data_IF_073252753039
#
_entry.id   IF_073252753039
#
_cell.length_a   1.000
_cell.length_b   1.000
_cell.length_c   1.000
_cell.angle_alpha   90.00
_cell.angle_beta   90.00
_cell.angle_gamma   90.00
#
_symmetry.space_group_name_H-M   'P 1'
#
loop_
_entity.id
_entity.type
_entity.pdbx_description
1 polymer ?
#
# COMPACT_ATOMS: atom_id res chain seq x y z
N UNK A 1 -30.27 -12.09 16.71
CA UNK A 1 -29.68 -11.39 16.97
C UNK A 1 -28.37 -11.11 17.13
N UNK A 2 -27.69 -12.08 16.39
CA UNK A 2 -26.00 -11.87 15.71
C UNK A 2 -26.25 -10.45 14.86
N UNK A 3 -26.86 -10.38 13.83
CA UNK A 3 -26.95 -9.79 12.43
C UNK A 3 -26.43 -8.47 12.93
N UNK A 4 -27.28 -7.86 13.94
CA UNK A 4 -27.61 -6.59 13.98
C UNK A 4 -26.04 -5.88 15.00
N UNK A 5 -25.61 -6.91 15.50
CA UNK A 5 -24.40 -7.05 16.52
C UNK A 5 -22.94 -6.58 15.58
N UNK A 6 -23.06 -7.71 14.36
CA UNK A 6 -21.56 -7.53 13.93
C UNK A 6 -21.95 -5.99 13.26
N UNK A 7 -22.84 -5.79 12.83
CA UNK A 7 -23.34 -4.12 11.70
C UNK A 7 -22.77 -3.35 12.57
N UNK A 8 -23.25 -3.33 13.44
CA UNK A 8 -23.03 -2.30 14.74
C UNK A 8 -21.38 -1.75 14.98
N UNK A 9 -20.30 -3.34 15.38
CA UNK A 9 -19.27 -3.54 15.78
C UNK A 9 -18.64 -2.74 14.55
N UNK A 10 -18.56 -3.01 13.21
CA UNK A 10 -17.76 -2.81 11.92
C UNK A 10 -18.27 -1.05 11.49
N UNK A 11 -19.68 -0.43 11.81
CA UNK A 11 -20.03 0.69 11.68
C UNK A 11 -19.04 1.13 13.13
N UNK A 12 -18.91 1.06 13.86
CA UNK A 12 -18.22 1.37 14.95
C UNK A 12 -16.60 1.45 14.93
N UNK A 13 -16.05 0.57 14.17
CA UNK A 13 -14.43 0.69 14.03
C UNK A 13 -14.53 1.69 12.69
N UNK A 14 -15.30 1.88 12.21
CA UNK A 14 -14.95 2.66 10.80
C UNK A 14 -15.22 4.04 11.01
N UNK A 15 -16.52 4.47 11.79
CA UNK A 15 -16.55 5.74 12.63
C UNK A 15 -14.86 6.05 13.20
N UNK A 16 -14.70 5.52 13.90
CA UNK A 16 -13.24 5.27 14.52
C UNK A 16 -12.06 5.70 13.82
N UNK A 17 -12.17 4.82 13.05
CA UNK A 17 -10.87 5.09 11.94
C UNK A 17 -10.93 6.39 11.16
N UNK A 18 -12.31 6.57 11.04
CA UNK A 18 -12.21 8.13 10.25
C UNK A 18 -12.61 9.18 10.96
N UNK A 19 -12.53 8.96 12.26
CA UNK A 19 -12.73 10.35 13.22
C UNK A 19 -10.68 10.21 13.10
N UNK A 20 -10.39 9.24 13.20
CA UNK A 20 -8.99 9.23 14.34
C UNK A 20 -7.87 9.53 12.68
N UNK A 21 -8.28 9.29 11.76
CA UNK A 21 -7.32 9.43 10.23
C UNK A 21 -7.67 11.37 9.96
N UNK A 22 -8.83 11.66 10.06
CA UNK A 22 -9.26 13.20 10.09
C UNK A 22 -8.63 13.89 11.17
N UNK A 23 -8.36 13.51 12.39
CA UNK A 23 -7.37 13.77 13.68
C UNK A 23 -6.17 13.99 12.71
N UNK A 24 -5.75 13.16 12.50
CA UNK A 24 -3.85 12.75 11.83
C UNK A 24 -3.88 13.51 10.74
N UNK A 25 -4.51 13.27 9.81
CA UNK A 25 -4.94 14.21 8.43
C UNK A 25 -4.75 15.57 8.85
N UNK A 26 -5.07 16.38 9.72
CA UNK A 26 -5.14 18.07 10.16
C UNK A 26 -4.00 18.30 11.07
N UNK A 27 -3.17 17.25 11.53
CA UNK A 27 -1.44 17.49 11.94
C UNK A 27 -0.66 17.33 11.04
N UNK A 28 -0.94 16.95 10.06
CA UNK A 28 -0.66 17.10 8.14
C UNK A 28 -0.10 18.23 7.46
N UNK A 29 0.41 19.67 7.57
CA UNK A 29 0.40 20.73 7.13
C UNK A 29 1.07 20.33 5.83
N UNK A 30 0.27 20.89 4.14
CA UNK A 30 0.94 21.13 3.12
C UNK A 30 1.64 22.67 3.07
N UNK A 31 2.86 22.42 2.30
CA UNK A 31 3.46 23.41 1.88
C UNK A 31 3.03 23.97 0.66
N UNK A 32 2.57 24.95 0.88
CA UNK A 32 2.18 25.79 -0.35
C UNK A 32 2.59 26.13 -1.52
N UNK A 33 4.17 26.48 -1.02
CA UNK A 33 5.22 26.95 -1.55
C UNK A 33 5.64 25.51 -2.73
N UNK A 34 5.56 24.46 -2.46
CA UNK A 34 6.00 23.52 -3.00
C UNK A 34 4.83 23.29 -4.31
N UNK A 35 3.19 22.87 -4.20
CA UNK A 35 2.42 23.61 -4.46
C UNK A 35 2.01 24.34 -5.93
N UNK A 36 2.89 25.72 -5.37
CA UNK A 36 2.89 26.60 -6.46
C UNK A 36 4.39 26.34 -7.41
N UNK A 37 5.23 26.33 -6.94
CA UNK A 37 6.39 25.45 -7.51
C UNK A 37 6.02 24.33 -9.05
N UNK A 38 5.36 23.22 -8.52
CA UNK A 38 4.17 22.13 -9.39
C UNK A 38 3.69 23.15 -10.45
N UNK A 39 2.65 23.75 -9.65
CA UNK A 39 2.00 24.48 -10.48
C UNK A 39 2.64 25.69 -12.08
N UNK A 40 3.72 25.95 -11.74
CA UNK A 40 4.35 26.89 -12.62
C UNK A 40 5.37 25.63 -13.50
N UNK A 41 5.53 24.49 -13.29
CA UNK A 41 6.36 23.16 -13.95
C UNK A 41 5.35 23.16 -14.96
N UNK A 42 3.79 22.12 -14.29
CA UNK A 42 3.26 21.26 -14.92
C UNK A 42 1.61 21.61 -13.95
N UNK A 43 0.57 21.68 -14.76
CA UNK A 43 -0.52 22.32 -14.20
C UNK A 43 -1.75 20.43 -14.22
N UNK A 44 -0.77 19.47 -14.93
CA UNK A 44 -1.50 18.62 -14.72
C UNK A 44 -0.97 17.69 -13.66
N UNK A 45 0.35 17.49 -13.38
CA UNK A 45 0.97 16.98 -11.84
C UNK A 45 0.09 17.95 -11.31
N UNK A 46 0.33 19.44 -10.84
CA UNK A 46 -0.44 20.63 -9.95
C UNK A 46 -1.76 19.78 -9.71
N UNK A 47 -2.79 19.40 -10.69
CA UNK A 47 -4.30 19.56 -10.32
C UNK A 47 -4.04 18.08 -9.58
N UNK A 48 -3.25 16.68 -10.03
CA UNK A 48 -3.25 15.71 -9.27
C UNK A 48 -2.82 15.67 -7.63
N UNK A 49 -1.99 16.84 -7.07
CA UNK A 49 -0.98 17.12 -6.31
C UNK A 49 -1.94 18.06 -5.51
N UNK A 50 -2.67 18.80 -6.23
CA UNK A 50 -4.05 19.42 -5.42
C UNK A 50 -5.09 18.83 -4.98
N UNK A 51 -5.44 17.71 -5.93
CA UNK A 51 -6.65 16.74 -5.42
C UNK A 51 -6.14 15.67 -4.30
N UNK A 52 -4.72 15.54 -4.13
CA UNK A 52 -3.99 14.72 -2.85
C UNK A 52 -4.09 15.21 -1.66
N UNK A 53 -3.86 16.47 -1.61
CA UNK A 53 -3.48 18.02 -0.47
C UNK A 53 -3.98 18.10 0.01
N UNK A 54 -5.38 18.89 -0.74
CA UNK A 54 -6.58 19.67 -0.47
C UNK A 54 -7.74 18.95 -0.18
N UNK A 55 -7.93 17.64 -1.03
CA UNK A 55 -9.59 17.07 -0.96
C UNK A 55 -9.30 15.73 0.00
N UNK A 56 -7.45 15.03 -0.33
CA UNK A 56 -7.52 13.79 0.91
C UNK A 56 -6.58 14.15 2.28
N UNK A 57 -6.33 15.30 1.51
CA UNK A 57 -5.30 15.53 2.89
C UNK A 57 -4.37 14.87 3.04
N UNK A 58 -3.30 14.38 1.84
CA UNK A 58 -2.22 14.11 1.50
C UNK A 58 -1.14 14.77 1.45
N UNK A 59 -0.50 15.55 2.04
CA UNK A 59 0.32 16.33 1.81
C UNK A 59 1.75 15.95 0.95
N UNK A 60 2.00 16.92 -0.30
CA UNK A 60 3.21 16.60 -1.37
C UNK A 60 4.73 17.05 -0.52
N UNK A 61 5.35 16.19 -0.49
CA UNK A 61 6.29 16.44 -0.07
C UNK A 61 7.79 16.71 -1.23
N UNK A 62 8.62 17.70 -0.69
CA UNK A 62 10.21 17.52 -1.49
C UNK A 62 11.15 17.06 -1.08
N UNK A 63 11.06 17.52 0.15
CA UNK A 63 12.50 17.02 1.22
C UNK A 63 12.58 14.99 1.80
N UNK A 64 12.73 14.59 0.63
CA UNK A 64 12.45 13.03 0.41
C UNK A 64 13.67 12.80 -0.76
N UNK A 65 14.59 12.06 0.12
CA UNK A 65 14.84 11.10 -1.43
C UNK A 65 14.21 9.33 -1.54
N UNK A 66 14.30 9.10 -2.65
CA UNK A 66 13.48 7.85 -2.68
C UNK A 66 14.42 6.88 -2.93
N UNK A 67 14.56 5.69 -2.77
CA UNK A 67 15.32 4.65 -3.52
C UNK A 67 14.12 3.48 -4.10
N UNK A 68 14.01 3.13 -5.13
CA UNK A 68 13.45 2.22 -5.72
C UNK A 68 14.24 0.93 -5.82
N UNK A 69 13.20 -0.39 -5.45
CA UNK A 69 13.59 -1.95 -5.43
C UNK A 69 13.17 -2.38 -6.99
N UNK A 70 13.93 -2.98 -7.93
CA UNK A 70 13.20 -3.16 -8.85
C UNK A 70 12.83 -5.00 -8.44
N UNK A 71 13.31 -5.39 -7.85
CA UNK A 71 12.96 -6.67 -6.82
C UNK A 71 12.65 -6.75 -5.58
N UNK A 72 12.22 -7.81 -4.95
CA UNK A 72 11.70 -8.13 -3.83
C UNK A 72 12.98 -7.99 -2.83
N UNK A 73 13.66 -9.12 -3.47
CA UNK A 73 14.89 -9.43 -2.96
C UNK A 73 15.63 -8.18 -2.53
N UNK A 74 16.08 -7.37 -3.13
CA UNK A 74 16.89 -6.18 -2.89
C UNK A 74 16.09 -4.89 -2.15
N UNK A 75 14.95 -4.95 -1.98
CA UNK A 75 14.26 -4.45 -0.84
C UNK A 75 13.97 -4.94 0.56
N UNK A 76 13.85 -6.67 0.20
CA UNK A 76 13.94 -7.29 2.03
C UNK A 76 15.59 -6.72 2.96
N UNK A 77 16.89 -6.69 1.59
CA UNK A 77 18.33 -6.02 2.41
C UNK A 77 18.12 -5.35 2.72
N UNK A 78 17.93 -3.82 1.96
CA UNK A 78 17.71 -3.11 2.33
C UNK A 78 17.00 -2.98 3.22
N UNK A 79 15.53 -3.18 3.68
CA UNK A 79 14.36 -3.33 5.01
C UNK A 79 15.70 -3.64 5.87
N UNK A 80 16.19 -4.96 5.97
CA UNK A 80 17.05 -5.91 7.08
C UNK A 80 18.22 -4.56 7.86
N UNK A 81 18.91 -4.15 6.68
CA UNK A 81 19.98 -2.96 6.82
C UNK A 81 19.39 -1.58 7.79
N UNK A 82 18.53 -1.48 7.41
CA UNK A 82 17.56 -0.23 8.00
C UNK A 82 16.76 -0.11 9.34
N UNK A 83 16.44 -1.60 9.76
CA UNK A 83 15.54 -2.11 11.06
C UNK A 83 17.28 -2.16 11.99
N UNK A 84 18.21 -2.54 11.40
CA UNK A 84 19.42 -3.05 12.37
C UNK A 84 19.63 -1.43 13.46
N UNK A 85 19.28 -0.40 12.33
CA UNK A 85 19.51 1.09 12.87
C UNK A 85 18.55 1.73 13.77
N UNK A 86 17.52 1.15 13.89
CA UNK A 86 16.52 1.78 14.67
C UNK A 86 16.90 2.25 15.77
N UNK A 87 16.61 3.22 16.50
CA UNK A 87 17.03 3.49 17.67
C UNK A 87 15.94 3.70 18.75
N UNK A 88 14.39 4.20 18.12
CA UNK A 88 13.25 4.96 18.69
C UNK A 88 12.02 3.67 18.77
N UNK A 89 11.59 3.82 17.49
CA UNK A 89 10.55 2.95 16.99
C UNK A 89 10.79 1.92 15.90
N UNK A 90 10.04 1.02 15.74
CA UNK A 90 10.05 0.31 14.51
C UNK A 90 8.50 0.06 14.72
N UNK A 91 7.60 0.69 13.35
CA UNK A 91 6.32 0.17 13.18
C UNK A 91 6.32 -0.60 11.35
N UNK A 92 5.76 -1.51 11.78
CA UNK A 92 5.12 -2.50 10.31
C UNK A 92 3.87 -3.20 10.45
N UNK A 93 3.32 -3.01 9.19
CA UNK A 93 1.89 -3.63 8.70
C UNK A 93 1.91 -4.04 7.50
N UNK A 94 1.40 -5.64 7.40
CA UNK A 94 1.58 -5.91 6.76
C UNK A 94 0.22 -6.78 6.37
N UNK A 95 -0.02 -7.72 4.76
CA UNK A 95 -1.42 -8.14 4.35
C UNK A 95 -0.99 -9.43 4.95
N UNK A 96 0.42 -9.95 4.87
CA UNK A 96 0.36 -11.52 4.55
C UNK A 96 1.89 -11.43 5.51
N UNK A 97 1.31 -12.45 6.82
CA UNK A 97 3.41 -12.99 7.01
C UNK A 97 3.18 -14.38 7.26
N UNK A 98 4.14 -15.26 6.63
CA UNK A 98 4.78 -16.06 6.79
C UNK A 98 5.83 -16.55 7.75
N UNK A 99 5.47 -17.47 8.99
CA UNK A 99 6.87 -18.14 9.51
C UNK A 99 7.84 -19.26 8.69
N UNK A 100 8.59 -18.49 8.08
CA UNK A 100 9.74 -18.90 6.87
C UNK A 100 10.67 -18.05 7.08
N UNK A 101 11.91 -18.56 6.09
CA UNK A 101 13.11 -17.95 5.90
C UNK A 101 13.51 -16.23 5.68
N UNK A 102 12.95 -15.97 5.12
CA UNK A 102 12.45 -14.31 4.93
C UNK A 102 12.15 -13.51 6.15
N UNK A 103 10.98 -14.14 6.84
CA UNK A 103 10.40 -13.31 8.07
C UNK A 103 11.45 -13.82 8.96
N UNK A 104 11.80 -15.04 9.38
CA UNK A 104 12.51 -15.12 10.89
C UNK A 104 13.65 -14.14 10.42
N UNK A 105 14.02 -13.96 9.39
CA UNK A 105 15.10 -12.95 9.31
C UNK A 105 15.43 -11.65 10.25
N UNK A 106 13.95 -10.93 9.52
CA UNK A 106 13.28 -9.55 10.29
C UNK A 106 13.06 -10.59 11.44
N UNK A 107 12.40 -11.03 12.12
CA UNK A 107 11.78 -11.56 13.50
C UNK A 107 13.12 -11.34 14.13
N UNK A 108 13.78 -11.94 13.96
CA UNK A 108 15.15 -11.71 14.38
C UNK A 108 15.97 -10.51 14.93
N UNK A 109 15.65 -9.29 13.88
CA UNK A 109 16.16 -8.26 14.47
C UNK A 109 14.90 -7.62 14.68
N UNK A 110 14.11 -7.63 14.43
CA UNK A 110 12.97 -7.29 15.64
C UNK A 110 13.35 -7.46 17.16
N UNK A 111 13.42 -8.80 17.39
CA UNK A 111 13.59 -9.19 19.00
C UNK A 111 15.14 -8.59 19.36
N UNK A 112 15.77 -8.20 19.27
CA UNK A 112 17.17 -7.64 18.89
C UNK A 112 16.76 -6.28 19.58
N UNK A 113 16.02 -5.95 18.81
CA UNK A 113 15.87 -4.47 19.01
C UNK A 113 14.74 -4.41 19.92
N UNK A 114 13.61 -4.66 20.24
CA UNK A 114 13.22 -4.88 21.04
C UNK A 114 13.68 -5.27 22.54
N UNK A 115 14.37 -5.84 22.79
CA UNK A 115 15.51 -6.55 23.85
C UNK A 115 16.00 -4.74 24.24
N UNK A 116 16.98 -4.23 22.84
CA UNK A 116 17.30 -2.78 23.06
C UNK A 116 16.50 -2.00 24.00
N UNK A 117 15.72 -2.10 24.03
CA UNK A 117 14.59 -0.83 23.77
C UNK A 117 14.04 -0.25 23.14
N UNK A 118 13.87 -1.10 21.76
CA UNK A 118 13.36 0.44 20.84
C UNK A 118 11.83 -0.32 21.10
N UNK A 119 10.98 0.23 20.54
CA UNK A 119 9.31 0.56 20.57
C UNK A 119 9.29 -0.72 19.44
N UNK A 120 8.68 -1.79 19.62
CA UNK A 120 8.31 -2.44 18.63
C UNK A 120 6.86 -2.70 18.03
N UNK A 121 6.06 -2.22 17.06
CA UNK A 121 4.85 -2.70 16.43
C UNK A 121 4.66 -3.30 15.34
N UNK A 122 3.95 -4.69 15.36
CA UNK A 122 3.51 -5.81 14.63
C UNK A 122 2.31 -5.57 14.09
N UNK A 123 1.76 -5.08 13.06
CA UNK A 123 0.28 -6.05 12.73
C UNK A 123 0.06 -6.65 11.20
N UNK A 124 -0.93 -7.67 11.55
CA UNK A 124 -1.31 -7.92 9.93
C UNK A 124 -2.54 -8.40 9.66
N UNK A 125 -2.55 -8.48 8.43
CA UNK A 125 -4.49 -9.08 8.18
C UNK A 125 -4.48 -10.84 8.67
N UNK A 126 -5.37 -10.94 9.14
CA UNK A 126 -5.74 -12.23 9.26
C UNK A 126 -6.14 -13.33 8.75
N UNK A 127 -6.58 -13.01 7.50
CA UNK A 127 -6.65 -13.60 6.54
C UNK A 127 -5.98 -14.05 5.20
N UNK A 128 -4.91 -12.84 5.26
CA UNK A 128 -3.36 -13.06 4.55
C UNK A 128 -2.11 -14.30 5.11
N UNK A 129 -2.58 -14.28 6.71
CA UNK A 129 -1.62 -15.19 7.14
C UNK A 129 -1.90 -16.27 8.06
N UNK A 130 -3.34 -16.49 8.18
CA UNK A 130 -4.64 -17.36 8.81
C UNK A 130 -3.71 -19.30 8.37
N UNK A 131 -3.05 -19.06 7.48
CA UNK A 131 -2.58 -20.61 7.13
C UNK A 131 -0.95 -20.54 7.21
N UNK A 132 -0.27 -19.54 7.47
CA UNK A 132 0.81 -19.00 7.34
C UNK A 132 1.37 -18.98 9.06
N UNK A 133 0.59 -18.23 9.99
CA UNK A 133 1.52 -18.45 11.18
C UNK A 133 0.96 -19.55 12.23
N UNK A 134 1.19 -19.79 13.05
CA UNK A 134 0.62 -20.56 14.62
C UNK A 134 0.04 -19.94 15.09
N UNK A 135 -0.76 -20.94 16.06
CA UNK A 135 -1.80 -20.33 16.89
C UNK A 135 -1.13 -19.05 18.31
N UNK A 136 0.18 -19.75 18.32
CA UNK A 136 1.14 -18.68 19.53
C UNK A 136 1.69 -17.97 19.32
N UNK A 137 1.88 -17.44 17.86
CA UNK A 137 2.85 -16.51 17.03
C UNK A 137 2.84 -15.22 17.64
N UNK A 138 1.42 -14.63 17.89
CA UNK A 138 1.22 -13.14 18.36
C UNK A 138 1.93 -13.24 20.46
N UNK A 139 1.38 -14.43 20.51
CA UNK A 139 1.66 -14.43 22.62
C UNK A 139 3.53 -14.56 22.52
N UNK A 140 4.05 -15.30 21.41
CA UNK A 140 5.63 -15.50 21.07
C UNK A 140 6.16 -14.33 21.09
N UNK A 141 5.86 -13.39 19.93
CA UNK A 141 6.04 -11.58 20.03
C UNK A 141 5.63 -11.08 20.74
N UNK A 142 5.02 -10.90 21.39
CA UNK A 142 4.84 -10.00 22.84
C UNK A 142 5.86 -10.35 23.72
N UNK A 143 5.82 -12.00 24.07
CA UNK A 143 6.77 -12.58 24.82
C UNK A 143 8.30 -11.90 24.44
N UNK A 144 8.69 -11.24 23.56
CA UNK A 144 9.70 -11.15 23.40
C UNK A 144 9.94 -9.51 22.98
N UNK A 145 8.57 -8.53 23.48
CA UNK A 145 8.52 -7.41 24.06
C UNK A 145 8.26 -6.64 22.18
N UNK A 146 7.83 -7.36 21.42
CA UNK A 146 6.65 -6.87 20.57
C UNK A 146 5.27 -6.64 20.63
N UNK A 147 5.06 -5.40 20.57
CA UNK A 147 3.60 -5.58 20.39
C UNK A 147 2.89 -5.48 19.14
N UNK A 148 2.18 -6.96 19.45
CA UNK A 148 2.00 -7.81 17.93
C UNK A 148 0.18 -7.89 18.39
N UNK A 149 -0.60 -7.75 16.89
CA UNK A 149 -1.98 -7.75 16.93
C UNK A 149 -2.27 -7.88 15.59
N UNK A 150 -3.53 -8.21 15.10
CA UNK A 150 -4.09 -8.69 13.99
C UNK A 150 -5.47 -7.98 13.87
N UNK A 151 -5.34 -7.70 12.46
CA UNK A 151 -5.93 -6.65 12.23
C UNK A 151 -7.37 -8.10 11.39
N UNK A 152 -8.66 -7.58 11.75
CA UNK A 152 -9.91 -8.26 11.53
C UNK A 152 -10.26 -9.62 11.59
N UNK A 153 -9.77 -10.78 12.82
CA UNK A 153 -9.49 -11.56 13.24
C UNK A 153 -10.84 -12.64 12.83
N UNK A 154 -10.87 -13.58 11.95
CA UNK A 154 -12.10 -14.10 11.36
C UNK A 154 -12.54 -15.38 12.81
N UNK A 155 -13.53 -15.11 13.05
CA UNK A 155 -14.32 -15.63 14.28
C UNK A 155 -15.40 -16.68 13.48
N UNK A 156 -15.35 -17.98 13.59
CA UNK A 156 -15.75 -19.16 13.12
C UNK A 156 -17.45 -18.87 12.96
N UNK A 157 -18.23 -17.93 13.35
CA UNK A 157 -19.48 -17.46 13.15
C UNK A 157 -19.59 -16.74 12.42
N UNK A 158 -20.13 -16.66 11.04
CA UNK A 158 -21.28 -15.69 9.91
C UNK A 158 -20.13 -14.40 10.39
N UNK A 159 -18.93 -14.07 9.57
CA UNK A 159 -18.38 -13.05 8.88
C UNK A 159 -18.43 -12.60 7.68
N UNK A 160 -20.04 -11.55 7.86
CA UNK A 160 -20.08 -10.95 6.42
C UNK A 160 -19.30 -9.70 6.09
N UNK A 161 -17.92 -9.47 7.04
CA UNK A 161 -16.29 -9.03 6.63
C UNK A 161 -15.34 -9.41 5.84
N UNK A 162 -15.64 -10.74 5.28
CA UNK A 162 -14.26 -11.11 4.62
C UNK A 162 -13.77 -9.85 3.65
N UNK A 163 -14.76 -9.15 3.33
CA UNK A 163 -14.06 -8.10 2.08
C UNK A 163 -13.41 -6.67 2.64
N UNK A 164 -13.75 -6.74 3.83
CA UNK A 164 -12.68 -5.42 4.32
C UNK A 164 -11.15 -5.80 5.00
N UNK A 165 -10.28 -6.40 4.42
CA UNK A 165 -9.25 -6.89 4.14
C UNK A 165 -7.79 -5.25 4.68
N UNK A 166 -6.88 -5.58 5.21
CA UNK A 166 -6.38 -4.59 4.91
C UNK A 166 -4.96 -5.28 4.32
N UNK A 167 -4.72 -3.90 3.21
CA UNK A 167 -3.61 -4.51 1.91
C UNK A 167 -2.08 -4.04 1.83
N UNK A 168 -2.09 -3.08 2.70
CA UNK A 168 -0.70 -2.27 2.78
C UNK A 168 0.74 -2.82 3.47
N UNK A 169 1.27 -2.89 2.79
CA UNK A 169 2.32 -2.89 3.47
C UNK A 169 3.72 -1.69 3.77
N UNK A 170 3.81 -1.53 4.90
CA UNK A 170 4.39 -0.35 5.62
C UNK A 170 5.26 -0.92 6.60
N UNK A 171 6.91 0.04 6.76
CA UNK A 171 7.08 -0.45 7.55
C UNK A 171 8.00 0.87 7.94
N UNK A 172 7.99 1.66 9.00
CA UNK A 172 8.22 2.67 9.53
C UNK A 172 9.30 2.67 10.49
N UNK A 173 10.69 3.59 10.47
CA UNK A 173 11.90 3.14 11.63
C UNK A 173 12.35 4.73 11.77
N UNK A 174 12.01 4.89 13.27
CA UNK A 174 12.48 5.84 13.88
C UNK A 174 11.70 7.25 13.05
N UNK A 175 10.33 7.31 12.23
CA UNK A 175 9.88 8.15 11.76
C UNK A 175 11.07 8.91 10.62
N UNK A 176 11.96 8.13 10.40
CA UNK A 176 13.22 8.62 9.35
C UNK A 176 13.12 8.19 7.91
N UNK A 177 12.79 6.83 8.04
CA UNK A 177 13.05 5.69 6.79
C UNK A 177 11.62 5.30 6.56
N UNK A 178 11.11 4.85 5.61
CA UNK A 178 10.06 4.37 5.22
C UNK A 178 9.89 3.22 4.29
N UNK A 179 9.40 2.11 4.57
CA UNK A 179 9.56 1.22 3.28
C UNK A 179 7.77 1.03 2.99
N UNK A 180 7.77 0.88 1.57
CA UNK A 180 6.48 0.35 0.90
C UNK A 180 6.60 -0.03 -0.19
N UNK A 181 5.72 -1.46 -0.48
CA UNK A 181 5.76 -1.64 -2.15
C UNK A 181 4.57 -2.78 -2.24
N UNK A 182 4.53 -4.05 -3.45
CA UNK A 182 4.45 -5.16 -3.29
C UNK A 182 4.11 -6.35 -2.55
N UNK A 183 5.54 -6.29 -2.15
CA UNK A 183 5.80 -7.77 -1.69
C UNK A 183 5.59 -7.53 -0.30
N UNK A 184 4.66 -8.93 0.15
CA UNK A 184 4.16 -9.48 1.63
C UNK A 184 5.50 -9.82 2.69
N UNK A 185 5.44 -10.01 3.80
CA UNK A 185 6.81 -10.99 4.15
C UNK A 185 6.31 -12.68 4.15
N UNK A 186 6.60 -13.71 3.15
CA UNK A 186 6.67 -15.29 2.60
C UNK A 186 7.31 -15.17 1.75
N UNK A 187 8.34 -16.47 1.54
CA UNK A 187 9.80 -16.62 0.83
C UNK A 187 8.77 -15.96 -0.58
N UNK A 188 7.93 -16.70 -1.14
CA UNK A 188 7.72 -16.49 -2.50
C UNK A 188 8.22 -15.05 -2.90
N UNK A 189 7.80 -13.89 -2.31
CA UNK A 189 7.93 -12.72 -3.10
C UNK A 189 9.45 -12.01 -2.92
N UNK A 190 10.42 -13.35 -2.58
CA UNK A 190 11.65 -13.05 -2.04
C UNK A 190 12.72 -13.75 -3.29
N UNK A 191 11.81 -15.03 -3.86
CA UNK A 191 12.47 -16.13 -4.93
C UNK A 191 13.32 -16.64 -4.03
N UNK A 192 12.79 -17.21 -2.99
CA UNK A 192 13.26 -18.19 -2.06
C UNK A 192 12.80 -19.36 -2.13
N UNK A 193 11.27 -19.86 -2.31
CA UNK A 193 10.28 -20.24 -3.07
C UNK A 193 9.70 -20.56 -4.20
N UNK A 194 9.62 -20.92 -5.38
CA UNK A 194 9.41 -20.70 -6.56
C UNK A 194 7.45 -21.03 -6.79
N UNK A 195 6.67 -21.13 -6.58
CA UNK A 195 5.37 -22.28 -6.48
C UNK A 195 4.56 -21.14 -7.97
N UNK A 196 4.75 -20.50 -8.43
CA UNK A 196 4.35 -19.82 -9.57
C UNK A 196 5.39 -19.30 -10.53
N UNK A 197 6.79 -19.78 -10.84
CA UNK A 197 8.05 -19.55 -11.20
C UNK A 197 8.34 -18.07 -10.83
N UNK A 198 9.10 -16.84 -11.38
CA UNK A 198 9.87 -16.12 -11.09
C UNK A 198 8.82 -14.92 -10.44
N UNK A 199 8.85 -14.64 -8.73
CA UNK A 199 7.89 -13.85 -8.71
C UNK A 199 8.70 -12.34 -8.64
N UNK A 200 7.90 -11.39 -9.41
CA UNK A 200 8.42 -10.14 -9.45
C UNK A 200 7.33 -9.13 -8.88
N UNK A 201 8.10 -8.71 -7.66
CA UNK A 201 7.98 -7.13 -6.61
C UNK A 201 8.92 -6.22 -6.80
N UNK A 202 8.20 -5.29 -6.47
CA UNK A 202 9.12 -3.88 -6.21
C UNK A 202 8.66 -3.30 -5.15
N UNK A 203 9.68 -2.64 -4.64
CA UNK A 203 9.55 -1.70 -3.76
C UNK A 203 10.23 -0.51 -3.54
N UNK A 204 9.76 0.75 -2.37
CA UNK A 204 10.09 1.94 -2.49
C UNK A 204 10.32 2.12 -0.61
N UNK A 205 11.81 2.52 -0.82
CA UNK A 205 12.39 3.33 0.37
C UNK A 205 12.58 4.69 0.10
N UNK A 206 11.32 5.37 1.24
CA UNK A 206 11.61 7.04 1.52
C UNK A 206 12.66 7.19 2.41
N UNK A 207 13.43 8.15 2.66
CA UNK A 207 14.02 9.04 3.76
C UNK A 207 13.60 10.14 3.47
N UNK A 208 12.74 10.56 4.75
CA UNK A 208 13.11 12.55 4.69
C UNK A 208 11.39 12.61 5.54
N UNK A 209 10.58 13.80 4.77
CA UNK A 209 9.05 14.09 5.49
C UNK A 209 8.51 13.06 4.71
N UNK A 210 8.33 12.65 4.00
CA UNK A 210 7.02 11.52 3.47
C UNK A 210 6.87 10.09 3.99
N UNK A 211 8.09 10.38 5.14
CA UNK A 211 7.77 9.03 6.34
C UNK A 211 6.71 9.78 6.88
N UNK A 212 6.50 10.74 7.42
CA UNK A 212 5.18 11.35 8.29
C UNK A 212 3.99 11.30 7.34
N UNK A 213 3.71 10.84 6.56
CA UNK A 213 2.38 10.21 5.91
C UNK A 213 2.22 8.72 6.37
N UNK A 214 3.29 8.12 5.98
CA UNK A 214 3.41 6.09 6.54
C UNK A 214 3.37 6.37 7.99
N UNK A 215 4.04 7.20 8.85
CA UNK A 215 3.84 7.13 10.05
C UNK A 215 2.24 7.13 10.62
N UNK A 216 1.53 8.28 9.62
CA UNK A 216 0.29 8.57 9.76
C UNK A 216 -0.91 7.62 9.51
N UNK A 217 -0.65 6.81 8.34
CA UNK A 217 -0.82 6.17 7.67
C UNK A 217 -1.55 4.71 9.37
N UNK A 218 -0.03 4.36 9.26
CA UNK A 218 0.13 2.90 10.40
C UNK A 218 -0.83 3.38 11.74
N UNK A 219 -0.17 4.42 11.56
CA UNK A 219 -0.84 4.62 13.52
C UNK A 219 -2.43 5.26 13.54
N UNK A 220 -3.43 5.44 12.32
CA UNK A 220 -4.42 5.37 12.03
C UNK A 220 -5.35 4.59 12.13
N UNK A 221 -4.63 3.04 11.44
CA UNK A 221 -5.07 1.47 11.47
C UNK A 221 -5.09 1.20 13.07
N UNK A 222 -3.39 1.38 13.34
CA UNK A 222 -2.93 0.61 14.64
C UNK A 222 -3.96 0.59 15.84
N UNK A 223 -4.73 2.31 16.16
CA UNK A 223 -5.34 2.69 17.00
C UNK A 223 -6.87 2.43 16.61
N UNK A 224 -7.13 2.25 15.47
CA UNK A 224 -8.87 2.02 15.16
C UNK A 224 -9.08 0.44 15.19
N UNK A 225 -7.61 -0.43 15.86
CA UNK A 225 -8.36 -2.03 16.22
C UNK A 225 -7.60 -1.50 17.61
N UNK A 226 -7.33 -1.51 18.38
CA UNK A 226 -7.25 -0.95 19.74
C UNK A 226 -8.50 -1.06 20.19
N UNK A 227 -8.44 -1.97 22.07
CA UNK A 227 -9.54 -2.01 22.21
C UNK A 227 -10.01 -0.45 22.83
N UNK A 228 -11.75 -0.58 23.09
CA UNK A 228 -12.17 0.88 23.28
C UNK A 228 -11.90 1.89 24.45
N UNK A 229 -10.90 0.90 25.16
CA UNK A 229 -10.79 1.31 26.73
C UNK A 229 -9.17 1.77 26.60
N UNK A 230 -8.57 1.42 25.65
CA UNK A 230 -7.24 1.74 25.79
C UNK A 230 -6.75 3.05 25.15
N UNK A 231 -6.16 4.11 25.44
CA UNK A 231 -6.03 5.47 25.18
C UNK A 231 -5.37 5.71 23.34
N UNK A 232 -5.71 6.51 22.64
CA UNK A 232 -4.86 6.58 21.12
C UNK A 232 -3.68 6.94 21.50
N UNK A 233 -2.45 7.05 20.59
CA UNK A 233 -1.23 7.27 20.56
C UNK A 233 -1.23 8.75 20.53
N UNK A 234 0.19 9.34 20.95
CA UNK A 234 0.10 10.59 20.63
C UNK A 234 0.95 10.81 19.33
N UNK A 235 -0.04 11.07 18.44
CA UNK A 235 0.60 11.09 17.19
C UNK A 235 2.01 12.00 16.90
N UNK A 236 1.53 13.22 17.76
CA UNK A 236 2.62 13.76 17.57
C UNK A 236 4.12 13.88 18.27
N UNK A 237 4.10 12.69 19.06
CA UNK A 237 5.59 12.28 19.27
C UNK A 237 6.29 11.31 18.05
N UNK A 238 5.31 10.68 17.88
CA UNK A 238 6.38 10.04 16.04
C UNK A 238 6.58 11.05 15.02
N UNK A 239 5.60 12.15 14.79
CA UNK A 239 5.80 12.73 13.81
C UNK A 239 6.99 13.77 14.13
N UNK A 240 7.24 14.23 15.00
CA UNK A 240 8.24 15.06 15.95
C UNK A 240 9.61 14.21 15.66
N UNK A 241 9.69 12.94 15.88
CA UNK A 241 10.60 11.94 15.79
C UNK A 241 11.46 12.29 14.17
N UNK A 242 10.46 12.90 13.04
CA UNK A 242 10.69 12.67 11.24
C UNK A 242 11.63 14.56 11.52
N UNK A 243 11.53 15.50 12.37
CA UNK A 243 12.37 16.69 12.94
C UNK A 243 14.22 16.57 13.09
N UNK A 244 14.58 15.43 12.30
CA UNK A 244 16.01 15.48 12.59
C UNK A 244 16.86 16.05 11.95
N UNK A 245 16.31 17.25 11.10
CA UNK A 245 16.94 17.77 9.96
C UNK A 245 17.75 17.45 8.79
N UNK A 246 16.75 16.40 8.31
CA UNK A 246 17.12 15.70 7.15
C UNK A 246 16.97 16.62 5.95
N UNK A 247 17.82 16.43 4.73
CA UNK A 247 17.89 17.55 3.63
C UNK A 247 17.76 16.28 2.60
N UNK A 248 17.39 15.98 1.72
CA UNK A 248 17.19 15.41 0.76
C UNK A 248 18.20 15.32 -0.46
N UNK A 249 19.12 14.42 -0.61
CA UNK A 249 20.33 15.01 -1.79
C UNK A 249 20.00 15.01 -3.23
N UNK A 250 18.30 14.77 -3.56
CA UNK A 250 17.11 15.00 -4.84
C UNK A 250 16.39 16.01 -4.30
N UNK A 251 16.07 17.02 -4.87
CA UNK A 251 15.54 18.20 -4.25
C UNK A 251 14.54 18.35 -5.47
N UNK A 252 14.74 17.58 -6.62
CA UNK A 252 13.92 18.03 -8.08
C UNK A 252 12.70 16.82 -8.18
N UNK A 253 12.35 16.24 -7.16
CA UNK A 253 11.23 15.19 -6.63
C UNK A 253 10.36 15.28 -5.90
N UNK A 254 9.36 15.13 -5.95
CA UNK A 254 8.09 15.19 -5.16
C UNK A 254 7.58 14.08 -4.96
N UNK A 255 6.79 13.67 -4.01
CA UNK A 255 6.40 12.37 -3.11
C UNK A 255 5.31 12.78 -2.28
N UNK A 256 4.45 12.12 -2.91
CA UNK A 256 2.86 12.03 -2.09
C UNK A 256 2.39 10.57 -1.78
N UNK A 257 3.20 9.97 -0.13
CA UNK A 257 2.50 8.46 0.29
C UNK A 257 0.41 8.89 0.05
N UNK A 258 -0.20 7.69 -0.26
CA UNK A 258 -1.32 8.17 -0.07
C UNK A 258 -1.50 6.57 0.03
N UNK A 259 -3.40 6.15 0.51
CA UNK A 259 -3.82 4.78 0.98
C UNK A 259 -5.02 5.26 0.51
N UNK A 260 -6.16 4.11 -0.13
CA UNK A 260 -7.24 3.51 0.44
C UNK A 260 -7.27 2.92 1.65
N UNK A 261 -8.13 2.67 2.74
CA UNK A 261 -8.66 2.21 3.40
C UNK A 261 -9.79 1.20 3.39
N UNK A 262 -9.81 -0.04 3.03
CA UNK A 262 -11.15 -0.89 3.85
C UNK A 262 -12.35 0.20 4.83
N UNK A 263 -11.86 1.10 5.35
CA UNK A 263 -12.37 1.66 6.57
C UNK A 263 -13.33 2.50 5.99
N UNK A 264 -12.94 3.07 4.74
CA UNK A 264 -13.34 4.11 4.29
C UNK A 264 -14.26 4.02 2.64
N UNK A 265 -14.53 5.24 2.38
CA UNK A 265 -15.45 4.65 1.01
C UNK A 265 -14.74 5.63 0.16
N UNK A 266 -13.58 6.40 0.21
CA UNK A 266 -12.66 6.70 -0.67
C UNK A 266 -12.17 6.24 -1.80
N UNK A 267 -11.76 6.14 -2.94
CA UNK A 267 -11.39 5.85 -4.11
C UNK A 267 -10.23 6.55 -4.20
N UNK A 268 -8.97 6.81 -3.66
CA UNK A 268 -8.10 7.64 -3.86
C UNK A 268 -7.35 7.45 -4.82
N UNK A 269 -6.86 5.77 -4.70
CA UNK A 269 -5.85 5.34 -5.99
C UNK A 269 -6.64 4.70 -7.14
N UNK A 270 -7.97 4.79 -7.65
CA UNK A 270 -8.69 4.94 -8.83
C UNK A 270 -8.94 6.64 -9.19
N UNK A 271 -8.90 7.30 -8.65
CA UNK A 271 -9.18 8.58 -8.87
C UNK A 271 -7.83 9.13 -9.26
N UNK A 272 -6.79 8.70 -8.67
CA UNK A 272 -5.28 9.18 -8.86
C UNK A 272 -5.06 8.46 -10.00
N UNK A 273 -5.33 6.91 -10.48
CA UNK A 273 -5.24 6.11 -11.86
C UNK A 273 -5.95 7.16 -13.26
N UNK A 274 -6.88 7.33 -12.84
CA UNK A 274 -8.04 7.96 -13.84
C UNK A 274 -7.04 9.21 -14.47
N UNK A 275 -6.66 9.93 -13.59
CA UNK A 275 -6.10 11.36 -13.42
C UNK A 275 -4.89 11.21 -14.23
N UNK A 276 -4.14 10.00 -13.61
CA UNK A 276 -3.08 9.57 -14.82
C UNK A 276 -3.27 9.40 -16.24
N UNK A 277 -4.58 8.43 -16.64
CA UNK A 277 -4.58 8.21 -17.60
C UNK A 277 -5.08 9.29 -18.82
N UNK A 278 -6.01 10.69 -18.27
CA UNK A 278 -6.39 11.23 -19.00
C UNK A 278 -5.27 12.35 -19.14
N UNK A 279 -3.82 12.59 -18.51
CA UNK A 279 -3.32 13.89 -18.50
C UNK A 279 -1.80 12.84 -19.62
N UNK A 280 -1.84 11.61 -19.57
CA UNK A 280 -0.82 10.95 -20.10
C UNK A 280 -0.81 11.36 -21.76
N UNK A 281 0.51 11.88 -21.93
CA UNK A 281 0.56 12.64 -23.71
C UNK A 281 1.38 11.92 -24.60
N UNK A 282 2.27 11.26 -24.13
CA UNK A 282 3.56 9.67 -25.11
C UNK A 282 3.74 8.52 -25.00
N UNK A 283 3.08 8.35 -23.71
CA UNK A 283 3.35 7.10 -23.27
C UNK A 283 2.54 6.77 -21.43
N UNK A 284 1.95 5.15 -21.23
CA UNK A 284 1.44 5.20 -20.32
C UNK A 284 1.73 2.93 -20.09
N UNK A 285 2.97 3.38 -18.88
CA UNK A 285 3.30 1.74 -18.60
C UNK A 285 2.81 1.27 -17.47
N UNK A 286 2.01 -0.01 -17.15
CA UNK A 286 1.64 -0.91 -16.28
C UNK A 286 2.02 -2.29 -15.98
N UNK A 287 2.11 -2.06 -14.83
CA UNK A 287 2.25 -3.70 -14.10
C UNK A 287 1.30 -3.69 -13.16
N UNK A 288 0.90 -4.97 -13.61
CA UNK A 288 -0.56 -5.35 -12.00
C UNK A 288 -0.61 -6.67 -12.17
N UNK A 289 -1.04 -7.29 -10.82
CA UNK A 289 -1.09 -8.73 -10.98
C UNK A 289 -2.29 -8.71 -11.52
N UNK A 290 -3.58 -8.03 -11.32
CA UNK A 290 -5.07 -8.78 -11.94
C UNK A 290 -5.40 -7.21 -12.56
N UNK A 291 -5.99 -7.43 -13.67
CA UNK A 291 -6.05 -6.57 -14.61
C UNK A 291 -7.95 -6.43 -14.31
N UNK A 292 -8.13 -6.22 -13.24
CA UNK A 292 -9.93 -6.46 -13.12
C UNK A 292 -10.20 -4.69 -12.77
N UNK A 293 -10.32 -3.85 -14.16
CA UNK A 293 -10.79 -2.40 -13.95
C UNK A 293 -12.36 -2.03 -13.93
N UNK A 294 -12.85 -1.16 -13.81
CA UNK A 294 -14.36 -0.16 -13.82
C UNK A 294 -14.22 -0.20 -15.49
N UNK A 295 -15.41 -0.24 -15.76
CA UNK A 295 -15.73 0.23 -16.90
C UNK A 295 -15.23 1.85 -17.49
N UNK A 296 -15.31 2.41 -16.41
CA UNK A 296 -14.62 3.75 -16.58
C UNK A 296 -13.25 3.60 -16.61
N UNK A 297 -12.48 2.88 -16.13
CA UNK A 297 -11.19 2.94 -15.98
C UNK A 297 -10.92 2.40 -17.64
N UNK A 298 -11.41 1.20 -18.24
CA UNK A 298 -11.53 0.40 -19.46
C UNK A 298 -11.54 1.76 -20.41
N UNK A 299 -12.18 2.53 -20.57
CA UNK A 299 -12.82 3.52 -21.70
C UNK A 299 -11.58 4.24 -21.69
N UNK A 300 -11.11 4.83 -20.64
CA UNK A 300 -10.37 5.87 -20.00
C UNK A 300 -8.79 5.35 -21.16
N UNK A 301 -8.48 4.30 -20.29
CA UNK A 301 -7.22 3.42 -21.25
C UNK A 301 -7.49 3.22 -22.97
N UNK A 302 -8.56 2.89 -23.29
CA UNK A 302 -8.83 2.84 -24.88
C UNK A 302 -8.84 4.26 -24.98
N UNK A 303 -9.15 5.37 -24.45
CA UNK A 303 -9.01 6.30 -24.83
C UNK A 303 -8.05 7.46 -25.22
N UNK A 304 -7.29 7.06 -23.85
CA UNK A 304 -5.66 7.27 -24.34
C UNK A 304 -4.69 6.93 -25.64
N UNK A 305 -5.35 4.95 -25.56
CA UNK A 305 -4.81 4.66 -27.21
C UNK A 305 -4.94 5.09 -28.39
N UNK A 306 -6.22 5.27 -28.02
CA UNK A 306 -6.88 6.30 -29.66
C UNK A 306 -6.58 7.69 -29.72
N UNK A 307 -5.67 8.34 -28.76
CA UNK A 307 -5.68 9.78 -28.76
C UNK A 307 -4.21 9.33 -29.22
N UNK A 308 -3.31 8.33 -29.47
CA UNK A 308 -1.99 7.70 -29.67
C UNK A 308 -1.02 7.70 -28.47
N UNK A 309 -1.84 7.93 -27.18
CA UNK A 309 -0.93 7.46 -26.56
C UNK A 309 -0.21 6.25 -26.22
N UNK A 310 0.89 5.23 -26.42
CA UNK A 310 1.77 4.32 -26.47
C UNK A 310 1.10 3.20 -25.03
N UNK A 311 0.12 2.98 -24.84
CA UNK A 311 -0.42 2.18 -23.54
C UNK A 311 -0.35 0.85 -23.40
N UNK A 312 0.88 0.35 -22.79
CA UNK A 312 1.37 -1.19 -22.55
C UNK A 312 0.66 -1.58 -21.03
N UNK A 313 0.35 -2.54 -21.13
CA UNK A 313 0.06 -3.11 -19.65
C UNK A 313 0.47 -4.71 -19.57
N UNK A 314 1.54 -5.42 -18.54
CA UNK A 314 1.97 -6.05 -18.32
C UNK A 314 1.20 -7.35 -17.29
N UNK A 315 0.76 -8.29 -17.30
CA UNK A 315 0.37 -9.06 -16.49
C UNK A 315 1.00 -10.50 -16.09
N UNK A 316 0.85 -11.29 -15.38
CA UNK A 316 1.45 -12.66 -15.00
C UNK A 316 1.38 -13.69 -16.31
N UNK A 317 2.47 -14.27 -16.07
CA UNK A 317 2.44 -15.23 -17.26
C UNK A 317 2.08 -16.89 -16.74
N UNK A 318 2.07 -16.85 -15.56
CA UNK A 318 1.78 -18.26 -14.75
C UNK A 318 0.88 -17.23 -13.48
N UNK A 319 0.03 -17.82 -13.41
CA UNK A 319 -1.12 -17.17 -12.66
C UNK A 319 -1.00 -17.89 -11.07
N UNK A 320 -1.21 -17.17 -9.93
CA UNK A 320 -1.56 -17.45 -8.53
C UNK A 320 -2.79 -17.80 -8.69
N UNK A 321 -4.15 -17.43 -9.21
CA UNK A 321 -5.25 -18.02 -9.08
C UNK A 321 -6.00 -17.74 -10.76
N UNK A 322 -6.51 -19.34 -10.70
CA UNK A 322 -6.93 -19.41 -12.25
C UNK A 322 -8.00 -18.39 -12.60
N UNK A 323 -8.86 -18.50 -11.13
CA UNK A 323 -10.29 -17.86 -11.63
C UNK A 323 -10.07 -16.17 -12.18
N UNK A 324 -9.15 -15.11 -11.07
CA UNK A 324 -8.87 -14.38 -11.35
C UNK A 324 -7.97 -14.55 -12.72
N UNK A 325 -7.65 -14.84 -12.75
CA UNK A 325 -6.69 -14.87 -14.25
C UNK A 325 -7.28 -15.09 -15.24
N UNK A 326 -8.90 -15.79 -15.49
CA UNK A 326 -9.74 -15.87 -16.40
C UNK A 326 -10.20 -14.54 -16.79
N UNK A 327 -10.42 -13.98 -15.62
CA UNK A 327 -11.34 -12.59 -15.68
C UNK A 327 -10.34 -11.52 -15.97
N UNK A 328 -9.33 -11.45 -15.27
CA UNK A 328 -8.30 -10.48 -16.01
C UNK A 328 -8.18 -10.81 -17.94
N UNK A 329 -7.88 -12.10 -18.32
CA UNK A 329 -7.62 -12.31 -19.77
C UNK A 329 -9.62 -11.48 -20.26
N UNK A 330 -10.11 -11.33 -19.52
CA UNK A 330 -11.29 -11.37 -20.15
C UNK A 330 -11.30 -9.83 -20.82
N UNK A 331 -10.64 -9.05 -19.62
CA UNK A 331 -10.58 -7.55 -20.46
C UNK A 331 -9.76 -6.97 -21.66
N UNK A 332 -8.57 -8.38 -22.15
CA UNK A 332 -7.60 -8.53 -22.97
C UNK A 332 -8.45 -8.09 -24.62
N UNK A 333 -9.36 -8.57 -25.32
CA UNK A 333 -9.65 -8.24 -26.24
C UNK A 333 -10.50 -6.92 -26.53
N UNK A 334 -11.27 -6.20 -25.62
CA UNK A 334 -11.85 -5.05 -25.59
C UNK A 334 -10.47 -3.75 -25.94
N UNK A 335 -9.49 -4.28 -25.23
CA UNK A 335 -8.69 -2.67 -24.94
C UNK A 335 -8.05 -3.41 -25.89
N UNK A 336 -7.18 -4.93 -26.72
CA UNK A 336 -6.34 -4.37 -27.55
C UNK A 336 -7.19 -4.04 -29.05
N UNK A 337 -8.54 -4.24 -29.02
CA UNK A 337 -9.81 -3.92 -29.96
C UNK A 337 -9.01 -1.98 -30.36
N UNK A 338 -8.88 -1.36 -29.38
CA UNK A 338 -8.55 0.03 -28.96
C UNK A 338 -7.33 0.78 -29.23
N UNK A 339 -5.87 -0.62 -29.28
CA UNK A 339 -4.75 -0.01 -29.53
C UNK A 339 -3.82 -0.35 -28.48
N UNK A 340 -4.04 -0.71 -26.79
CA UNK A 340 -3.36 -1.03 -25.62
C UNK A 340 -2.56 -2.62 -26.18
N UNK A 341 -1.70 -2.35 -25.77
CA UNK A 341 -1.08 -3.25 -25.76
C UNK A 341 -0.57 -4.25 -24.63
N UNK A 342 -1.15 -5.20 -24.76
CA UNK A 342 -0.68 -6.35 -23.37
C UNK A 342 0.37 -7.35 -23.39
N UNK A 343 1.17 -7.42 -22.60
CA UNK A 343 2.12 -8.62 -22.44
C UNK A 343 1.80 -8.93 -21.61
N UNK A 344 2.17 -10.58 -21.10
CA UNK A 344 1.85 -11.69 -20.01
C UNK A 344 3.90 -11.86 -19.78
N UNK A 345 3.82 -11.59 -18.77
CA UNK A 345 5.23 -11.97 -18.26
C UNK A 345 5.66 -13.22 -18.42
N UNK A 346 6.63 -14.08 -18.90
CA UNK A 346 6.39 -15.51 -19.52
C UNK A 346 7.51 -16.62 -18.13
N UNK A 347 8.55 -15.43 -16.82
CA UNK A 347 8.99 -16.15 -16.38
C UNK A 347 8.64 -16.84 -15.16
N UNK A 348 7.27 -16.03 -15.07
CA UNK A 348 6.62 -16.51 -13.59
C UNK A 348 5.34 -15.53 -13.32
N UNK A 349 5.27 -14.99 -11.87
CA UNK A 349 4.10 -14.30 -11.49
C UNK A 349 4.57 -12.89 -11.52
N UNK A 350 4.22 -11.73 -11.99
CA UNK A 350 4.40 -10.37 -11.82
C UNK A 350 3.27 -9.38 -10.90
N UNK A 351 3.86 -9.50 -9.53
CA UNK A 351 3.13 -8.86 -8.40
C UNK A 351 3.17 -7.64 -8.45
N UNK A 352 4.06 -6.49 -9.32
CA UNK A 352 4.44 -5.48 -9.44
C UNK A 352 3.04 -4.61 -9.47
N UNK A 353 2.96 -3.40 -8.54
CA UNK A 353 1.75 -2.81 -8.89
C UNK A 353 2.47 -1.39 -9.17
N UNK A 354 2.58 -1.08 -10.50
CA UNK A 354 3.42 0.07 -11.25
C UNK A 354 2.72 1.07 -12.53
N UNK A 355 3.12 1.92 -12.19
CA UNK A 355 2.01 2.92 -13.36
C UNK A 355 3.63 4.14 -13.42
N UNK A 356 3.58 4.67 -15.23
CA UNK A 356 4.56 5.21 -15.21
C UNK A 356 4.07 6.10 -16.52
N UNK A 357 3.70 7.27 -16.74
CA UNK A 357 3.68 7.86 -17.76
C UNK A 357 4.59 9.36 -17.78
N UNK A 358 4.49 9.19 -18.82
CA UNK A 358 5.66 9.82 -19.89
C UNK A 358 7.03 10.40 -19.48
N UNK A 359 7.87 9.58 -18.25
CA UNK A 359 8.91 9.82 -17.15
C UNK A 359 8.81 11.22 -16.40
N UNK A 360 7.18 11.39 -16.33
CA UNK A 360 7.08 12.46 -15.42
C UNK A 360 6.54 12.03 -14.18
N UNK A 361 5.57 11.35 -14.16
CA UNK A 361 4.59 11.17 -12.99
C UNK A 361 4.96 9.10 -13.11
N UNK A 362 5.53 8.81 -11.99
CA UNK A 362 4.69 7.19 -11.46
C UNK A 362 4.51 7.28 -10.37
N UNK A 363 3.41 5.82 -10.45
CA UNK A 363 3.43 5.19 -9.28
C UNK A 363 3.75 3.51 -8.69
N UNK A 364 3.76 3.33 -7.60
CA UNK A 364 4.49 2.84 -6.79
C UNK A 364 3.56 2.03 -5.54
N UNK A 365 3.02 1.33 -5.79
CA UNK A 365 2.24 0.78 -4.55
C UNK A 365 1.56 -0.85 -5.03
N UNK A 366 0.62 -0.97 -3.81
CA UNK A 366 -0.23 -1.83 -3.74
C UNK A 366 -1.95 -1.85 -4.47
N UNK A 367 -2.01 -0.70 -4.67
CA UNK A 367 -3.80 -0.70 -5.45
C UNK A 367 -3.42 -1.66 -6.47
N UNK A 368 -4.42 -2.92 -5.72
CA UNK A 368 -5.07 -3.72 -7.11
C UNK A 368 -5.92 -2.49 -7.72
N UNK A 369 -6.14 -2.48 -9.18
CA UNK A 369 -6.93 -1.93 -9.65
C UNK A 369 -8.48 -2.43 -9.37
N UNK A 370 -9.56 -2.06 -9.17
CA UNK A 370 -10.00 -2.45 -7.82
C UNK A 370 -11.22 -3.80 -8.38
N UNK A 371 -10.83 -4.78 -7.46
CA UNK A 371 -11.68 -5.39 -7.27
C UNK A 371 -12.78 -4.69 -6.43
N UNK A 372 -13.87 -3.67 -7.23
CA UNK A 372 -15.18 -3.60 -6.19
C UNK A 372 -16.12 -4.53 -6.15
N UNK A 373 -15.63 -5.87 -5.24
CA UNK A 373 -16.55 -6.85 -5.51
C UNK A 373 -18.20 -6.48 -5.62
N UNK A 374 -18.55 -7.65 -6.49
CA UNK A 374 -19.98 -7.99 -7.29
C UNK A 374 -20.77 -7.84 -5.79
N UNK A 375 -21.00 -7.11 -4.79
CA UNK A 375 -21.69 -7.14 -3.77
C UNK A 375 -23.28 -5.96 -4.57
N UNK A 376 -23.41 -5.38 -5.77
CA UNK A 376 -24.52 -4.95 -6.04
C UNK A 376 -25.35 -6.43 -6.48
N UNK A 377 -25.85 -7.06 -6.15
CA UNK A 377 -27.20 -7.90 -6.33
C UNK A 377 -27.36 -6.87 -7.63
N UNK A 378 -27.55 -7.77 -8.64
CA UNK A 378 -27.94 -7.41 -9.93
C UNK A 378 -29.32 -8.16 -9.54
N UNK A 379 -30.36 -7.08 -9.43
CA UNK A 379 -31.66 -7.74 -9.72
C UNK A 379 -31.70 -8.27 -11.31
N UNK A 380 -31.81 -9.39 -11.22
CA UNK A 380 -32.14 -9.98 -12.68
C UNK A 380 -33.94 -9.40 -12.38
N UNK A 381 -34.52 -8.50 -13.85
CA UNK A 381 -36.24 -8.58 -14.07
C UNK A 381 -36.27 -9.41 -15.04
#
# INVERSE_FOLDING_TARGET
MCIRDSSIVTRNVKKRFNSIEESYKKSLSQDENILNEVKDKDIYIYNQFHYLSNHEGYPVYKNTDIEFYSIGEEGLEAQLTELEKAEKFIFMEYHAIEEASSFDRIKDVLIRKAAAGVEVRLFYDDVGSIFFLNKDFIKEMRANGIDCRVFNPIKLAFNMFMNNRDHRKITVIDGKVGFTGGYNLADEYFNITHPYGEWKDTGLKLTGDAVKTLTMLFLSMWNSIKKTDEPQDDYVKYIKASDYGYKAVNNNQYVVPYADSPLNNNRVAENVYLNIIKSAKHYLYITTPYLLITEEMSRELAMAAMRGVDVRIVTPGIPDKKLTYSLTRSYYADLVRYGVRIYEYTPGFIHAKQWVSDGEVSVVGLSLIHISEPTRRSYIS
#
